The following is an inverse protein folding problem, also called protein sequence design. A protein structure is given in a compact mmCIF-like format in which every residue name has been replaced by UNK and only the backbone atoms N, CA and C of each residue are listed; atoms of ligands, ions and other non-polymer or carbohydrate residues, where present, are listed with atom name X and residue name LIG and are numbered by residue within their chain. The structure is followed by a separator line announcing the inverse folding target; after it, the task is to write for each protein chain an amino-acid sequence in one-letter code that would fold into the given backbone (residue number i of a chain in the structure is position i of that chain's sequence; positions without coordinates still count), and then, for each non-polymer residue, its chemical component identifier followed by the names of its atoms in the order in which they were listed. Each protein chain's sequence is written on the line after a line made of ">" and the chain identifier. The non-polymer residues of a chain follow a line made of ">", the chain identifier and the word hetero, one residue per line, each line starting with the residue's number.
data_IF_535432406354
#
_entry.id   IF_535432406354
#
_cell.length_a   1.000
_cell.length_b   1.000
_cell.length_c   1.000
_cell.angle_alpha   90.00
_cell.angle_beta   90.00
_cell.angle_gamma   90.00
#
_symmetry.space_group_name_H-M   'P 1'
#
loop_
_entity.id
_entity.type
_entity.pdbx_description
1 polymer ?
#
# COMPACT_ATOMS: atom_id res chain seq x y z
N UNK A 1 -2.36 10.98 6.50
CA UNK A 1 -3.35 10.26 6.19
C UNK A 1 -2.72 8.79 6.72
N UNK A 2 -3.28 7.73 7.11
CA UNK A 2 -2.94 6.67 7.83
C UNK A 2 -3.33 5.60 7.06
N UNK A 3 -2.99 4.83 6.70
CA UNK A 3 -3.71 3.28 6.24
C UNK A 3 -3.32 2.10 7.14
N UNK A 4 -4.79 1.72 7.82
CA UNK A 4 -5.02 0.50 8.66
C UNK A 4 -4.53 -0.76 7.41
N UNK A 5 -3.88 -1.44 8.15
CA UNK A 5 -4.15 -3.31 7.78
C UNK A 5 -4.26 -3.68 8.84
N UNK A 6 -4.30 -5.40 9.04
CA UNK A 6 -4.82 -5.76 10.11
C UNK A 6 -3.79 -5.73 11.27
N UNK A 7 -3.16 -5.76 10.63
CA UNK A 7 -1.37 -6.00 11.59
C UNK A 7 -0.57 -4.34 11.77
N UNK A 8 -0.69 -3.88 11.00
CA UNK A 8 -0.36 -2.40 11.36
C UNK A 8 -0.76 -1.01 10.58
N UNK A 9 -0.42 0.21 11.01
CA UNK A 9 -0.63 1.47 10.92
C UNK A 9 0.35 2.00 9.90
N UNK A 10 0.12 2.20 8.17
CA UNK A 10 0.81 2.80 7.31
C UNK A 10 1.09 3.85 7.31
N UNK A 11 1.86 5.21 8.22
CA UNK A 11 1.91 6.52 7.20
C UNK A 11 2.12 6.40 5.82
N UNK A 12 1.08 6.90 5.26
CA UNK A 12 0.45 7.11 3.83
C UNK A 12 1.69 8.45 3.39
N UNK A 13 1.81 9.13 4.25
CA UNK A 13 2.97 10.65 3.60
C UNK A 13 4.19 9.76 3.47
N UNK A 14 4.71 8.93 4.52
CA UNK A 14 5.64 8.04 3.96
C UNK A 14 5.94 6.96 2.82
N UNK A 15 5.10 6.93 2.15
CA UNK A 15 5.29 6.06 1.09
C UNK A 15 5.91 7.31 0.13
N UNK A 16 6.75 5.92 -0.28
CA UNK A 16 7.43 6.98 -1.31
C UNK A 16 7.22 5.87 -2.75
N UNK A 17 6.59 4.34 -2.60
CA UNK A 17 5.92 3.97 -4.02
C UNK A 17 5.70 2.88 -3.66
N UNK A 18 4.63 1.89 -4.28
CA UNK A 18 3.24 1.01 -3.65
C UNK A 18 3.85 0.14 -5.27
N UNK A 19 3.93 -1.54 -4.80
CA UNK A 19 3.88 -2.43 -5.55
C UNK A 19 2.93 -3.57 -5.80
N UNK A 20 2.43 -4.15 -6.64
CA UNK A 20 1.42 -5.36 -6.45
C UNK A 20 1.99 -6.85 -6.42
N UNK A 21 2.38 -7.35 -6.17
CA UNK A 21 2.84 -9.14 -6.79
C UNK A 21 1.52 -10.45 -6.25
N UNK A 22 0.89 -10.78 -6.97
CA UNK A 22 -0.53 -11.35 -6.91
C UNK A 22 -1.15 -10.85 -5.88
N UNK A 23 -1.48 -11.56 -5.02
CA UNK A 23 -2.82 -11.13 -3.70
C UNK A 23 -1.67 -10.27 -2.18
N UNK A 24 -0.04 -9.66 -2.65
CA UNK A 24 0.86 -8.91 -1.93
C UNK A 24 0.60 -7.44 -2.50
N UNK A 25 0.11 -6.53 -1.43
CA UNK A 25 0.93 -5.27 -1.57
C UNK A 25 1.94 -4.62 -1.03
N UNK A 26 3.30 -4.30 -1.97
CA UNK A 26 3.85 -3.60 -0.82
C UNK A 26 4.14 -2.28 -1.06
N UNK A 27 4.85 -1.67 0.05
CA UNK A 27 4.58 -0.16 0.96
C UNK A 27 6.18 0.19 0.71
N UNK A 28 6.21 0.70 -0.23
CA UNK A 28 8.03 1.39 -0.06
C UNK A 28 8.23 2.47 0.48
N UNK A 29 9.11 2.77 1.65
CA UNK A 29 8.98 4.29 2.61
C UNK A 29 10.87 4.27 2.26
N UNK A 30 11.40 5.62 2.93
CA UNK A 30 12.51 5.41 2.82
C UNK A 30 13.80 4.90 3.61
N UNK A 31 13.01 3.85 4.23
CA UNK A 31 13.82 2.87 5.33
C UNK A 31 13.42 1.70 5.16
N UNK A 32 12.51 1.11 4.64
CA UNK A 32 11.44 0.13 5.39
C UNK A 32 10.62 -0.24 3.84
N UNK A 33 10.33 -1.68 4.05
CA UNK A 33 8.94 -1.99 2.83
C UNK A 33 8.04 -2.77 3.71
N UNK A 34 7.15 -2.08 3.76
CA UNK A 34 5.67 -3.14 4.63
C UNK A 34 5.13 -3.81 3.70
N UNK A 35 4.61 -5.06 3.69
CA UNK A 35 3.79 -5.94 2.94
C UNK A 35 2.23 -5.85 3.26
N UNK A 36 1.58 -6.24 2.26
CA UNK A 36 0.07 -6.30 2.84
C UNK A 36 -0.20 -7.71 2.23
N UNK A 37 -0.88 -8.77 2.61
CA UNK A 37 -1.10 -9.85 1.80
C UNK A 37 -2.87 -9.39 2.23
N UNK A 38 -3.09 -10.01 1.27
CA UNK A 38 -4.84 -10.10 1.09
C UNK A 38 -5.83 -11.85 0.85
N UNK A 39 -6.44 -11.79 0.98
CA UNK A 39 -6.98 -12.86 0.97
C UNK A 39 -7.62 -13.03 -0.78
N UNK A 40 -8.03 -12.20 -1.71
CA UNK A 40 -7.80 -12.36 -2.68
C UNK A 40 -6.80 -11.00 -3.71
N UNK A 41 -7.03 -11.38 -5.00
CA UNK A 41 -6.42 -10.57 -6.12
C UNK A 41 -6.92 -9.47 -6.20
N UNK A 42 -8.47 -9.25 -6.23
CA UNK A 42 -8.84 -8.23 -6.61
C UNK A 42 -9.32 -7.17 -5.20
N UNK A 43 -9.16 -8.18 -3.68
CA UNK A 43 -8.63 -6.86 -2.97
C UNK A 43 -7.35 -6.58 -2.61
N UNK A 44 -6.50 -7.25 -3.45
CA UNK A 44 -4.80 -7.33 -3.24
C UNK A 44 -4.93 -5.27 -4.38
N UNK A 45 -5.52 -5.72 -5.80
CA UNK A 45 -6.00 -4.63 -6.78
C UNK A 45 -6.28 -3.45 -6.35
N UNK A 46 -8.03 -3.42 -5.42
CA UNK A 46 -8.40 -2.38 -5.21
C UNK A 46 -7.54 -1.69 -4.19
N UNK A 47 -6.99 -2.31 -3.29
CA UNK A 47 -5.83 -2.18 -2.28
C UNK A 47 -5.02 -1.20 -2.86
N UNK A 48 -4.36 -1.47 -3.89
CA UNK A 48 -2.74 -0.99 -4.71
C UNK A 48 -3.68 0.18 -5.63
N UNK A 49 -4.96 0.07 -6.28
CA UNK A 49 -5.33 1.18 -7.04
C UNK A 49 -5.76 2.35 -6.04
N UNK A 50 -5.76 2.06 -5.03
CA UNK A 50 -6.96 3.05 -3.51
C UNK A 50 -5.66 3.78 -3.22
N UNK A 51 -4.65 3.35 -3.24
CA UNK A 51 -2.92 3.74 -2.23
C UNK A 51 -2.15 4.86 -3.49
N UNK A 52 -2.29 4.03 -4.98
CA UNK A 52 -1.52 4.44 -5.85
C UNK A 52 -2.30 5.82 -6.41
N UNK A 53 -4.02 6.19 -6.11
CA UNK A 53 -4.54 7.43 -6.31
C UNK A 53 -4.15 8.22 -5.46
N UNK A 54 -4.00 8.09 -4.11
CA UNK A 54 -3.51 9.11 -2.80
C UNK A 54 -2.29 9.47 -3.42
N UNK A 55 -1.14 8.79 -3.94
CA UNK A 55 -0.07 9.09 -3.98
C UNK A 55 0.01 10.20 -5.33
N UNK A 56 -0.67 9.58 -6.42
CA UNK A 56 -0.67 10.38 -7.43
C UNK A 56 -1.82 11.85 -7.05
N UNK A 57 -1.94 12.10 -6.41
CA UNK A 57 -3.08 13.39 -5.69
C UNK A 57 -2.43 13.84 -5.00
N UNK A 58 -1.08 13.81 -4.65
CA UNK A 58 0.62 14.57 -3.44
C UNK A 58 1.48 15.10 -4.97
N UNK A 59 1.10 15.01 -6.30
CA UNK A 59 1.76 15.84 -7.17
C UNK A 59 1.15 16.64 -8.09
#
# INVERSE_FOLDING_TARGET
>A
MWLRTEDMLINLAMIASVYKADTMVNFATSGDVYYVEKNSREAAQALFEHVAQILEAKI
#
